data_IF_162611091720
#
_entry.id   IF_162611091720
#
_cell.length_a   1.000
_cell.length_b   1.000
_cell.length_c   1.000
_cell.angle_alpha   90.00
_cell.angle_beta   90.00
_cell.angle_gamma   90.00
#
_symmetry.space_group_name_H-M   'P 1'
#
loop_
_entity.id
_entity.type
_entity.pdbx_description
1 polymer ?
#
# COMPACT_ATOMS: atom_id res chain seq x y z
N UNK A 1 -2.59 1.92 14.41
CA UNK A 1 -4.02 2.33 14.64
C UNK A 1 -4.71 1.17 14.33
N UNK A 2 -5.34 0.07 15.56
CA UNK A 2 -6.17 -1.19 14.82
C UNK A 2 -7.29 -1.06 15.00
N UNK A 3 -8.20 -1.13 14.53
CA UNK A 3 -9.48 -1.85 14.08
C UNK A 3 -10.51 -0.55 14.02
N UNK A 4 -9.91 1.13 13.74
CA UNK A 4 -10.18 2.01 13.49
C UNK A 4 -10.74 2.21 12.01
N UNK A 5 -11.85 3.45 12.62
CA UNK A 5 -12.66 4.22 11.03
C UNK A 5 -11.78 5.31 11.24
N UNK A 6 -10.91 5.37 9.85
CA UNK A 6 -10.44 6.04 8.64
C UNK A 6 -10.86 6.37 7.45
N UNK A 7 -12.41 6.03 7.11
CA UNK A 7 -13.03 6.21 6.05
C UNK A 7 -12.75 7.87 5.24
N UNK A 8 -12.99 8.07 4.28
CA UNK A 8 -12.52 9.24 3.46
C UNK A 8 -11.70 9.73 4.25
N UNK A 9 -10.32 9.59 4.98
CA UNK A 9 -9.32 10.13 5.65
C UNK A 9 -8.79 10.54 4.55
N UNK A 10 -8.07 12.03 5.15
CA UNK A 10 -7.17 12.70 3.87
C UNK A 10 -5.71 11.76 4.68
N UNK A 11 -4.70 11.01 4.29
CA UNK A 11 -3.44 10.54 4.24
C UNK A 11 -2.48 11.22 3.52
N UNK A 12 -2.55 11.94 2.66
CA UNK A 12 -1.65 12.40 1.99
C UNK A 12 -0.66 12.79 2.66
N UNK A 13 0.75 12.34 1.91
CA UNK A 13 2.02 11.95 2.54
C UNK A 13 2.27 11.64 4.39
N UNK A 14 0.95 11.00 4.24
CA UNK A 14 1.24 10.57 5.73
C UNK A 14 2.41 9.49 6.02
N UNK A 15 3.19 9.90 7.02
CA UNK A 15 3.81 8.79 7.71
C UNK A 15 3.68 7.44 8.08
N UNK A 16 3.63 6.50 7.28
CA UNK A 16 2.93 5.20 7.80
C UNK A 16 3.89 4.07 7.85
N UNK A 17 5.27 4.33 7.85
CA UNK A 17 6.34 3.63 7.97
C UNK A 17 6.43 2.64 8.92
N UNK A 18 6.22 1.44 9.24
CA UNK A 18 5.95 0.24 10.24
C UNK A 18 5.07 0.26 11.07
N UNK A 19 3.96 1.00 10.64
CA UNK A 19 2.29 0.91 11.19
C UNK A 19 1.91 -0.35 11.17
N UNK A 20 0.73 0.20 12.20
CA UNK A 20 0.06 -1.20 12.53
C UNK A 20 -1.59 -0.68 11.78
N UNK A 21 -1.93 -1.15 10.90
CA UNK A 21 -3.25 -0.72 10.04
C UNK A 21 -4.32 -1.57 10.36
N UNK A 22 -3.93 -2.91 11.24
CA UNK A 22 -4.78 -4.19 11.18
C UNK A 22 -6.24 -4.01 11.41
N UNK A 23 -7.11 -4.31 10.36
CA UNK A 23 -8.55 -4.38 10.10
C UNK A 23 -9.09 -2.74 10.76
N UNK A 24 -8.32 -1.96 10.23
CA UNK A 24 -8.72 -0.44 9.80
C UNK A 24 -9.74 -0.07 8.92
N UNK A 25 -10.92 0.65 8.93
CA UNK A 25 -11.73 1.07 7.52
C UNK A 25 -10.75 2.18 7.04
N UNK A 26 -10.38 2.20 5.90
CA UNK A 26 -9.91 2.95 5.10
C UNK A 26 -10.60 3.33 3.25
N UNK A 27 -12.06 2.71 3.52
CA UNK A 27 -12.95 3.14 2.49
C UNK A 27 -12.47 4.57 2.44
N UNK A 28 -12.27 4.86 0.21
CA UNK A 28 -12.24 5.83 0.31
C UNK A 28 -11.40 7.08 0.25
N UNK A 29 -10.36 6.48 1.47
CA UNK A 29 -8.92 7.11 1.95
C UNK A 29 -8.13 7.59 0.76
N UNK A 30 -7.46 8.85 0.99
CA UNK A 30 -6.29 9.39 0.31
C UNK A 30 -5.01 9.17 0.45
N UNK A 31 -4.46 8.22 0.03
CA UNK A 31 -2.89 7.80 0.12
C UNK A 31 -2.02 8.31 -1.03
N UNK A 32 -2.14 9.95 -1.54
CA UNK A 32 -1.17 10.50 -2.73
C UNK A 32 0.21 10.65 -1.48
N UNK A 33 1.31 10.14 -1.75
CA UNK A 33 2.60 10.20 -1.35
C UNK A 33 2.72 9.88 -0.16
N UNK A 34 1.99 9.26 0.58
CA UNK A 34 1.85 8.55 1.87
C UNK A 34 3.32 6.96 1.66
N UNK A 35 3.99 7.71 3.04
CA UNK A 35 5.15 5.96 2.97
C UNK A 35 4.17 4.68 3.89
N UNK A 36 3.65 3.89 3.28
CA UNK A 36 3.27 2.50 3.45
C UNK A 36 4.74 0.99 3.64
N UNK A 37 5.79 1.95 3.69
CA UNK A 37 6.95 0.46 3.94
C UNK A 37 6.76 -0.35 5.13
N UNK A 38 6.65 -1.10 5.12
CA UNK A 38 6.73 -2.02 6.03
C UNK A 38 5.74 -2.12 6.95
N UNK A 39 4.00 -0.94 6.31
CA UNK A 39 3.29 -1.26 7.08
C UNK A 39 2.38 -2.30 7.33
N UNK A 40 1.62 -3.20 8.28
CA UNK A 40 0.88 -3.76 8.14
C UNK A 40 -0.88 -3.64 8.39
N UNK A 41 -1.36 -3.78 6.50
CA UNK A 41 -3.27 -3.59 6.53
C UNK A 41 -3.65 -4.92 6.63
N UNK A 42 -3.14 -5.97 7.00
CA UNK A 42 -3.90 -7.34 7.09
C UNK A 42 -5.45 -7.14 7.69
N UNK A 43 -5.99 -7.57 7.19
CA UNK A 43 -7.43 -7.86 6.98
C UNK A 43 -8.28 -6.15 7.16
N UNK A 44 -7.49 -4.51 6.54
CA UNK A 44 -8.19 -3.95 6.27
C UNK A 44 -8.62 -3.76 5.48
N UNK A 45 -9.88 -2.75 5.60
CA UNK A 45 -10.82 -2.47 4.73
C UNK A 45 -10.40 -1.28 3.40
N UNK A 46 -9.76 -1.51 2.36
CA UNK A 46 -8.52 -0.33 1.64
C UNK A 46 -10.01 -0.44 0.18
N UNK A 47 -10.89 -0.79 0.02
CA UNK A 47 -11.86 -1.07 -1.13
C UNK A 47 -12.21 0.95 -1.61
N UNK A 48 -11.66 1.09 -2.51
CA UNK A 48 -11.85 2.47 -3.03
C UNK A 48 -11.05 3.42 -2.79
N UNK A 49 -9.61 3.27 -2.13
CA UNK A 49 -8.74 4.40 -1.89
C UNK A 49 -8.64 4.79 -3.33
N UNK A 50 -8.19 6.13 -2.65
CA UNK A 50 -7.43 7.51 -3.80
C UNK A 50 -6.10 7.02 -3.61
N UNK A 51 -5.53 7.03 -4.70
CA UNK A 51 -4.27 7.34 -5.45
C UNK A 51 -3.10 6.49 -4.56
N UNK A 52 -3.58 5.33 -4.63
CA UNK A 52 -2.75 4.20 -4.55
C UNK A 52 -1.45 3.92 -4.81
N UNK A 53 -1.18 4.30 -6.17
CA UNK A 53 -0.02 4.26 -7.12
C UNK A 53 0.85 5.36 -6.54
N UNK A 54 0.33 6.54 -6.08
CA UNK A 54 1.11 7.76 -5.95
C UNK A 54 1.74 7.13 -4.31
N UNK A 55 1.52 6.66 -3.88
CA UNK A 55 1.84 5.61 -2.26
C UNK A 55 3.03 4.63 -2.21
N UNK A 56 4.00 5.11 -1.13
CA UNK A 56 5.42 4.32 -1.23
C UNK A 56 4.99 3.22 -0.64
N UNK A 57 4.85 1.72 -1.23
CA UNK A 57 4.66 0.34 -0.59
C UNK A 57 5.77 -0.30 -1.46
N UNK A 58 6.31 -1.86 -0.67
CA UNK A 58 7.39 -2.90 -0.79
C UNK A 58 6.39 -3.78 -0.95
N UNK A 59 7.39 -5.12 -0.80
CA UNK A 59 7.63 -6.30 -1.38
C UNK A 59 6.18 -6.59 0.36
N UNK A 60 6.98 -6.20 1.21
CA UNK A 60 6.79 -6.69 2.86
C UNK A 60 5.90 -5.48 3.24
N UNK A 61 5.17 -4.73 2.19
CA UNK A 61 4.09 -4.46 2.86
C UNK A 61 2.83 -5.43 2.72
N UNK A 62 2.30 -5.32 4.16
CA UNK A 62 1.27 -6.76 4.79
C UNK A 62 -0.25 -6.43 4.52
N UNK A 63 -0.63 -6.45 2.98
CA UNK A 63 -2.08 -6.40 2.29
C UNK A 63 -2.83 -7.79 2.50
N UNK A 64 -2.33 -9.03 3.28
CA UNK A 64 -2.95 -10.18 3.19
C UNK A 64 -4.21 -10.00 3.70
N UNK A 65 -5.14 -10.93 3.11
CA UNK A 65 -6.80 -10.91 3.73
C UNK A 65 -7.47 -9.01 3.89
N UNK A 66 -6.48 -8.26 3.33
CA UNK A 66 -7.03 -6.77 2.97
C UNK A 66 -8.01 -6.78 2.09
N UNK A 67 -9.22 -5.93 2.71
CA UNK A 67 -10.61 -6.69 0.93
C UNK A 67 -9.89 -5.08 0.54
N UNK A 68 -10.19 -5.73 -1.04
CA UNK A 68 -9.36 -4.95 -2.18
C UNK A 68 -10.27 -5.64 -3.65
N UNK A 69 -10.56 -4.22 -4.18
CA UNK A 69 -11.18 -3.94 -5.56
C UNK A 69 -10.16 -4.75 -6.62
N UNK A 70 -10.42 -5.08 -7.61
CA UNK A 70 -9.85 -5.36 -8.87
C UNK A 70 -8.87 -4.25 -9.20
N UNK A 71 -9.31 -2.72 -9.28
CA UNK A 71 -8.21 -1.99 -9.24
C UNK A 71 -7.21 -1.50 -8.26
N UNK A 72 -7.62 -1.96 -7.22
CA UNK A 72 -6.05 -1.67 -5.95
C UNK A 72 -5.35 -3.23 -6.48
N UNK A 73 -5.99 -4.07 -6.25
CA UNK A 73 -5.15 -5.68 -6.70
C UNK A 73 -4.19 -5.10 -7.97
N UNK A 74 -5.06 -4.91 -9.01
CA UNK A 74 -3.84 -4.43 -10.22
C UNK A 74 -2.71 -3.29 -10.05
N UNK A 75 -3.14 -2.74 -9.40
CA UNK A 75 -2.21 -1.17 -9.08
C UNK A 75 -1.14 -2.22 -8.17
N UNK A 76 -1.49 -2.58 -6.94
CA UNK A 76 -0.27 -3.23 -6.15
C UNK A 76 0.70 -4.46 -7.37
N UNK A 77 0.25 -5.11 -8.07
CA UNK A 77 0.38 -6.21 -8.72
C UNK A 77 1.70 -4.96 -9.76
N UNK A 78 1.34 -3.94 -10.26
CA UNK A 78 1.87 -3.49 -11.13
C UNK A 78 3.25 -2.62 -10.86
N UNK A 79 2.84 -2.29 -9.78
CA UNK A 79 3.99 -0.98 -8.88
C UNK A 79 5.23 -2.42 -8.22
N UNK A 80 4.69 -3.32 -7.68
CA UNK A 80 5.80 -4.57 -6.95
C UNK A 80 6.44 -5.19 -7.77
N UNK A 81 5.91 -5.65 -9.28
CA UNK A 81 6.46 -5.76 -10.74
C UNK A 81 7.73 -4.80 -11.01
N UNK A 82 7.39 -3.63 -10.89
CA UNK A 82 7.94 -2.49 -11.70
C UNK A 82 9.54 -2.41 -10.54
N UNK A 83 9.06 -2.23 -9.16
CA UNK A 83 9.94 -2.73 -8.22
C UNK A 83 11.14 -3.50 -8.07
N UNK A 84 10.87 -4.49 -8.49
CA UNK A 84 11.57 -6.00 -9.29
C UNK A 84 12.21 -5.66 -9.87
N UNK A 85 11.96 -5.18 -11.45
CA UNK A 85 12.33 -4.86 -12.45
C UNK A 85 13.44 -3.79 -12.13
N UNK A 86 13.08 -2.84 -11.51
CA UNK A 86 14.39 -1.49 -11.16
C UNK A 86 15.43 -2.58 -9.98
N UNK A 87 15.02 -3.99 -9.15
CA UNK A 87 15.87 -4.23 -7.87
C UNK A 87 16.82 -4.79 -9.37
N UNK A 88 16.65 -5.87 -10.03
CA UNK A 88 17.21 -6.71 -11.25
C UNK A 88 18.13 -5.73 -12.03
N UNK A 89 17.79 -4.49 -12.42
CA UNK A 89 18.61 -3.58 -13.14
C UNK A 89 20.00 -3.52 -12.68
N UNK A 90 19.50 -2.88 -11.43
CA UNK A 90 20.49 -2.18 -10.14
C UNK A 90 21.76 -3.70 -9.92
N UNK A 91 21.17 -4.88 -9.64
CA UNK A 91 22.14 -6.19 -9.45
C UNK A 91 22.74 -6.69 -11.04
N UNK A 92 21.80 -6.56 -11.78
CA UNK A 92 22.16 -7.58 -13.16
C UNK A 92 23.22 -6.44 -14.30
N UNK A 93 23.87 -6.68 -13.93
CA UNK A 93 24.99 -6.40 -14.95
C UNK A 93 26.18 -6.72 -15.21
N UNK A 94 26.69 -8.39 -15.22
CA UNK A 94 27.91 -9.22 -15.80
C UNK A 94 26.91 -10.53 -16.03
N UNK A 95 26.71 -10.31 -17.57
CA UNK A 95 26.26 -12.09 -18.01
C UNK A 95 27.59 -12.05 -18.77
#
# INVERSE_FOLDING_TARGET
>A
MKNSNLENSDLRQADLYLSSLIGTILTGADFSGASLQFTNMQAADVKGIKNLGLARFVETTNFQFAQLTEKEKSVIRRELWAQQGKKRRLFGGSG
#
